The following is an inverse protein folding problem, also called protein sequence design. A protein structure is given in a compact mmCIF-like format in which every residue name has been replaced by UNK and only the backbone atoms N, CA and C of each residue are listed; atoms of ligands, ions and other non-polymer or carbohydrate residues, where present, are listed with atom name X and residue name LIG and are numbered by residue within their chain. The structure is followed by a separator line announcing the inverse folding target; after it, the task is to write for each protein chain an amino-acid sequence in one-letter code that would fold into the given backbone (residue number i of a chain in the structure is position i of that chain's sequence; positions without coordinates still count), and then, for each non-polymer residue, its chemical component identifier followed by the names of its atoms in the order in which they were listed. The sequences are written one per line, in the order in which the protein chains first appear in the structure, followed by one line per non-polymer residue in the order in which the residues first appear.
data_IF_574943891418
#
_entry.id   IF_574943891418
#
_cell.length_a   1.000
_cell.length_b   1.000
_cell.length_c   1.000
_cell.angle_alpha   90.00
_cell.angle_beta   90.00
_cell.angle_gamma   90.00
#
_symmetry.space_group_name_H-M   'P 1'
#
loop_
_entity.id
_entity.type
_entity.pdbx_description
1 polymer ?
#
# COMPACT_ATOMS: atom_id res chain seq x y z
N UNK A 1 -32.28 -31.33 -2.75
CA UNK A 1 -30.33 -31.11 -3.11
C UNK A 1 -30.35 -29.34 -3.31
N UNK A 2 -30.03 -28.92 -2.28
CA UNK A 2 -29.84 -27.25 -2.19
C UNK A 2 -28.47 -27.02 -2.55
N UNK A 3 -28.39 -25.70 -3.64
CA UNK A 3 -27.36 -25.39 -4.64
C UNK A 3 -26.51 -24.71 -3.50
N UNK A 4 -25.16 -24.98 -3.70
CA UNK A 4 -24.30 -24.01 -2.61
C UNK A 4 -24.40 -22.97 -3.35
N UNK A 5 -24.62 -21.42 -3.05
CA UNK A 5 -24.24 -20.31 -3.19
C UNK A 5 -22.63 -20.61 -2.91
N UNK A 6 -21.72 -20.21 -4.07
CA UNK A 6 -20.22 -19.91 -3.74
C UNK A 6 -20.60 -17.90 -3.66
N UNK A 7 -20.50 -17.48 -2.46
CA UNK A 7 -20.31 -16.10 -2.68
C UNK A 7 -18.63 -15.79 -2.67
N UNK A 8 -18.42 -16.04 -3.85
CA UNK A 8 -16.67 -15.11 -4.15
C UNK A 8 -16.65 -14.17 -3.87
N UNK A 9 -16.36 -13.19 -2.76
CA UNK A 9 -16.00 -11.66 -3.03
C UNK A 9 -15.03 -11.74 -4.27
N UNK A 10 -15.77 -10.92 -5.34
CA UNK A 10 -15.16 -10.42 -6.40
C UNK A 10 -13.83 -9.40 -6.09
N UNK A 11 -13.21 -9.66 -5.18
CA UNK A 11 -12.10 -8.57 -5.51
C UNK A 11 -11.47 -8.11 -6.24
N UNK A 12 -11.83 -7.21 -7.24
CA UNK A 12 -11.05 -6.80 -8.76
C UNK A 12 -9.36 -6.94 -8.29
N UNK A 13 -8.85 -8.00 -9.00
CA UNK A 13 -7.25 -8.48 -8.49
C UNK A 13 -6.43 -7.21 -8.30
N UNK A 14 -5.80 -7.36 -6.70
CA UNK A 14 -5.87 -6.03 -6.61
C UNK A 14 -3.86 -6.57 -6.85
N UNK A 15 -3.15 -5.21 -7.06
CA UNK A 15 -2.07 -5.09 -6.46
C UNK A 15 -1.16 -4.92 -5.46
N UNK A 16 -0.66 -6.72 -5.29
CA UNK A 16 -0.02 -7.10 -3.79
C UNK A 16 1.39 -7.23 -4.21
N UNK A 17 2.08 -6.82 -3.59
CA UNK A 17 3.53 -7.04 -3.41
C UNK A 17 4.20 -6.67 -2.44
N UNK A 18 5.89 -7.33 -2.17
CA UNK A 18 6.42 -6.65 -0.72
C UNK A 18 5.75 -7.37 0.25
N UNK A 19 5.47 -8.78 0.61
CA UNK A 19 4.91 -9.23 1.79
C UNK A 19 6.22 -9.17 2.85
N UNK A 20 6.32 -9.15 4.17
CA UNK A 20 6.99 -9.43 5.38
C UNK A 20 6.16 -9.74 6.33
N UNK A 21 6.78 -11.02 6.78
CA UNK A 21 6.21 -11.43 7.95
C UNK A 21 6.71 -10.46 8.64
N UNK A 22 5.66 -9.84 10.17
CA UNK A 22 6.04 -9.28 11.79
C UNK A 22 7.38 -10.08 12.44
N UNK A 23 8.41 -9.65 13.08
CA UNK A 23 9.57 -10.31 13.73
C UNK A 23 9.12 -11.19 15.07
N UNK A 24 7.91 -11.34 15.12
CA UNK A 24 6.88 -12.67 16.27
C UNK A 24 5.77 -13.25 15.02
N UNK A 25 6.10 -13.22 13.88
CA UNK A 25 5.46 -14.07 13.17
C UNK A 25 3.60 -13.92 13.17
N UNK A 26 2.92 -12.86 13.67
CA UNK A 26 1.91 -12.76 14.02
C UNK A 26 1.26 -11.86 12.66
N UNK A 27 1.86 -11.14 12.20
CA UNK A 27 1.33 -10.29 11.36
C UNK A 27 1.78 -10.24 9.73
N UNK A 28 1.21 -9.72 9.16
CA UNK A 28 1.92 -9.59 7.24
C UNK A 28 1.77 -8.14 7.37
N UNK A 29 3.01 -7.22 6.69
CA UNK A 29 2.89 -6.02 5.88
C UNK A 29 3.11 -6.41 4.68
N UNK A 30 2.79 -5.31 3.97
CA UNK A 30 2.77 -5.18 2.12
C UNK A 30 2.19 -3.93 1.70
N UNK A 31 2.10 -4.16 0.65
CA UNK A 31 2.10 -2.94 -0.43
C UNK A 31 0.53 -3.52 -1.34
N UNK A 32 -0.42 -2.48 -1.07
CA UNK A 32 -1.88 -2.93 -1.92
C UNK A 32 -2.28 -1.67 -2.73
N UNK A 33 -2.52 -1.78 -3.75
CA UNK A 33 -3.44 -1.35 -4.51
C UNK A 33 -5.11 -1.33 -3.71
N UNK A 34 -5.78 -1.69 -2.95
CA UNK A 34 -6.69 -1.98 -2.50
C UNK A 34 -7.62 -0.82 -2.57
N UNK A 35 -8.68 -1.14 -2.41
CA UNK A 35 -9.74 0.49 -2.69
C UNK A 35 -9.35 1.44 -3.36
N UNK A 36 -8.17 1.87 -3.46
CA UNK A 36 -7.73 2.53 -4.95
C UNK A 36 -8.54 2.42 -6.27
N UNK A 37 -9.54 3.44 -6.44
CA UNK A 37 -10.29 2.95 -7.85
C UNK A 37 -8.95 3.51 -8.81
N UNK A 38 -7.95 2.58 -9.12
CA UNK A 38 -6.73 2.83 -10.41
C UNK A 38 -7.79 1.72 -11.72
N UNK A 39 -7.24 2.46 -12.79
CA UNK A 39 -7.74 1.53 -13.64
C UNK A 39 -6.42 1.85 -14.67
N UNK A 40 -6.03 0.40 -14.64
CA UNK A 40 -5.29 -0.19 -16.02
C UNK A 40 -5.47 0.00 -17.56
N UNK A 41 -5.35 0.77 -18.07
CA UNK A 41 -5.35 0.66 -19.37
C UNK A 41 -5.03 -0.52 -20.27
N UNK A 42 -3.53 -0.97 -19.64
CA UNK A 42 -2.62 -1.80 -20.38
C UNK A 42 -2.19 -2.32 -19.09
N UNK A 43 -1.85 -3.69 -19.01
CA UNK A 43 -0.58 -3.91 -17.82
C UNK A 43 0.74 -4.75 -18.91
N UNK A 44 0.29 -4.54 -20.14
CA UNK A 44 1.75 -4.92 -21.20
C UNK A 44 3.02 -3.87 -21.23
N UNK A 45 3.85 -4.93 -21.18
CA UNK A 45 5.28 -3.84 -20.77
C UNK A 45 5.17 -2.96 -19.67
N UNK A 46 5.54 -1.80 -19.42
CA UNK A 46 5.66 -0.59 -18.45
C UNK A 46 4.35 0.09 -18.50
N UNK A 47 2.88 -0.03 -19.02
CA UNK A 47 2.42 0.64 -18.85
C UNK A 47 0.92 0.53 -17.94
N UNK A 48 1.59 -0.41 -17.30
CA UNK A 48 1.10 -0.39 -15.77
C UNK A 48 1.51 0.41 -14.52
N UNK A 49 2.76 0.49 -15.01
CA UNK A 49 3.50 1.47 -14.35
C UNK A 49 3.43 2.81 -13.63
N UNK A 50 2.66 3.61 -14.93
CA UNK A 50 2.62 5.05 -15.02
C UNK A 50 0.36 5.58 -14.04
N UNK A 51 0.14 4.12 -13.56
CA UNK A 51 -0.89 4.37 -13.05
C UNK A 51 -0.95 3.85 -11.95
N UNK A 52 -0.10 3.03 -11.48
CA UNK A 52 0.44 2.48 -9.98
C UNK A 52 0.01 3.38 -8.91
N UNK A 53 -0.39 3.03 -8.31
CA UNK A 53 -1.10 3.76 -6.29
C UNK A 53 -1.11 2.65 -5.72
N UNK A 54 -0.40 2.96 -4.27
CA UNK A 54 -0.38 1.48 -3.90
C UNK A 54 -0.13 2.27 -1.80
N UNK A 55 -0.59 1.46 -1.02
CA UNK A 55 -0.24 2.37 0.02
C UNK A 55 0.00 0.58 0.99
N UNK A 56 0.65 0.74 2.22
CA UNK A 56 0.88 0.36 3.04
C UNK A 56 -0.64 -0.57 3.93
N UNK A 57 -0.50 -1.97 4.24
CA UNK A 57 -1.30 -2.80 4.77
C UNK A 57 -0.42 -4.14 5.66
N UNK A 58 -2.02 -3.81 6.18
CA UNK A 58 -1.04 -4.95 7.56
C UNK A 58 -2.58 -5.86 7.67
N UNK A 59 -2.10 -7.64 8.08
CA UNK A 59 -3.11 -8.75 8.29
C UNK A 59 -2.96 -9.73 9.04
N UNK A 60 -3.46 -10.60 9.56
CA UNK A 60 -3.23 -11.71 10.60
C UNK A 60 -2.15 -12.17 9.62
N UNK A 61 -1.63 -13.32 10.11
CA UNK A 61 -0.41 -13.95 9.41
C UNK A 61 -1.45 -15.39 9.10
N UNK A 62 -2.41 -15.83 9.30
CA UNK A 62 -2.86 -16.44 8.34
C UNK A 62 -3.82 -15.84 7.41
N UNK A 63 -4.08 -14.25 6.94
CA UNK A 63 -4.51 -13.82 6.19
C UNK A 63 -5.68 -13.34 6.43
N UNK A 64 -6.25 -13.00 7.65
CA UNK A 64 -7.60 -12.75 8.07
C UNK A 64 -7.33 -10.93 8.63
N UNK A 65 -8.19 -10.43 8.45
CA UNK A 65 -8.07 -9.28 9.03
C UNK A 65 -7.69 -7.58 8.46
N UNK A 66 -7.58 -7.47 7.01
CA UNK A 66 -6.52 -6.87 6.57
C UNK A 66 -6.99 -5.37 6.71
N UNK A 67 -6.43 -4.53 7.14
CA UNK A 67 -6.17 -3.05 7.53
C UNK A 67 -5.12 -2.54 6.50
N UNK A 68 -5.92 -0.99 5.90
CA UNK A 68 -4.97 -0.29 5.31
C UNK A 68 -3.91 1.19 6.83
N UNK A 69 -3.45 1.05 6.76
CA UNK A 69 -2.32 1.66 7.60
C UNK A 69 -1.48 2.98 6.65
N UNK A 70 -1.72 3.22 5.92
CA UNK A 70 -1.68 4.50 5.23
C UNK A 70 -2.72 5.16 3.88
N UNK A 71 -2.53 6.47 3.91
CA UNK A 71 -3.79 7.19 3.02
C UNK A 71 -2.79 8.34 1.94
N UNK A 72 -1.96 8.34 1.58
CA UNK A 72 -1.28 9.20 1.26
C UNK A 72 -2.10 9.50 -0.42
N UNK A 73 -2.69 8.47 -0.97
CA UNK A 73 -3.71 8.48 -2.20
C UNK A 73 -5.01 9.27 -1.93
N UNK A 74 -5.14 9.41 -0.88
CA UNK A 74 -6.62 9.72 -0.43
C UNK A 74 -6.58 11.53 -0.19
N UNK A 75 -7.33 11.92 -0.87
CA UNK A 75 -7.16 13.41 -0.63
C UNK A 75 -7.29 14.22 0.38
N UNK A 76 -8.94 13.69 0.98
CA UNK A 76 -9.49 14.06 2.00
C UNK A 76 -8.50 13.79 3.92
N UNK A 77 -7.56 12.76 3.71
CA UNK A 77 -7.00 12.24 4.94
C UNK A 77 -5.56 13.05 5.28
N UNK A 78 -5.85 12.82 6.41
CA UNK A 78 -4.28 13.74 7.44
C UNK A 78 -3.16 13.14 6.34
N UNK A 79 -2.67 11.80 6.08
CA UNK A 79 -1.55 11.46 5.58
C UNK A 79 -1.26 12.04 4.21
N UNK A 80 -2.41 12.36 3.61
CA UNK A 80 -2.45 12.93 2.07
C UNK A 80 -1.56 14.14 2.34
N UNK A 81 -2.54 15.20 3.10
CA UNK A 81 -1.67 16.59 3.08
C UNK A 81 -0.81 16.94 3.89
N UNK A 82 0.07 15.88 4.71
CA UNK A 82 0.94 15.92 5.23
C UNK A 82 2.02 15.72 4.21
N UNK A 83 2.29 14.28 3.41
CA UNK A 83 2.89 13.91 2.31
C UNK A 83 3.17 15.47 1.43
N UNK A 84 1.73 15.57 1.18
CA UNK A 84 2.11 17.04 0.04
C UNK A 84 2.52 18.10 0.74
N UNK A 85 2.69 18.34 2.17
CA UNK A 85 3.41 19.29 2.44
C UNK A 85 4.70 19.09 2.80
N UNK A 86 5.11 17.79 3.15
CA UNK A 86 6.30 17.70 4.05
C UNK A 86 7.24 16.89 2.92
N UNK A 87 6.79 16.11 2.01
CA UNK A 87 7.75 15.71 1.26
C UNK A 87 7.65 16.02 -0.37
N UNK A 88 6.63 15.77 -0.85
CA UNK A 88 6.27 16.84 -2.73
C UNK A 88 4.45 16.75 -3.01
N UNK A 89 4.08 17.69 -3.59
CA UNK A 89 3.08 18.01 -3.74
C UNK A 89 2.83 17.04 -5.32
N UNK A 90 2.32 16.17 -5.34
CA UNK A 90 1.56 15.11 -5.94
C UNK A 90 0.33 14.27 -6.13
N UNK A 91 0.19 13.88 -7.13
CA UNK A 91 -1.10 12.89 -7.21
C UNK A 91 -0.76 11.40 -7.42
N UNK A 92 0.51 11.03 -7.36
CA UNK A 92 0.37 9.58 -7.42
C UNK A 92 1.56 9.36 -6.40
N UNK A 93 1.07 8.27 -4.97
CA UNK A 93 2.16 8.31 -4.18
C UNK A 93 1.96 6.60 -4.28
N UNK A 94 3.15 5.53 -4.53
CA UNK A 94 3.42 4.15 -4.35
C UNK A 94 4.32 3.60 -3.43
N UNK A 95 4.25 3.57 -1.95
CA UNK A 95 4.52 2.20 -0.95
C UNK A 95 4.80 1.48 -1.45
N UNK A 96 5.78 1.36 -1.66
CA UNK A 96 6.74 0.16 -2.66
C UNK A 96 7.29 -0.87 -1.55
N UNK A 97 8.19 -0.76 -1.23
CA UNK A 97 9.38 -1.80 -0.09
C UNK A 97 9.23 -1.23 1.11
N UNK A 98 8.91 -2.31 2.13
CA UNK A 98 8.93 -2.33 3.53
C UNK A 98 9.67 -3.15 4.05
N UNK A 99 9.98 -3.11 5.41
CA UNK A 99 10.43 -3.99 6.86
C UNK A 99 10.33 -2.80 8.14
N UNK A 100 9.73 -4.56 8.79
CA UNK A 100 9.33 -4.39 9.89
C UNK A 100 10.88 -3.97 11.10
N UNK A 101 10.95 -3.06 11.58
CA UNK A 101 12.08 -2.73 12.80
C UNK A 101 12.01 -4.15 13.89
N UNK A 102 13.08 -4.63 14.09
CA UNK A 102 13.34 -5.81 15.02
C UNK A 102 12.46 -5.82 16.25
N UNK A 103 11.73 -5.45 17.06
CA UNK A 103 10.96 -4.58 17.80
C UNK A 103 9.22 -4.97 17.41
N UNK A 104 9.35 -4.59 16.22
CA UNK A 104 7.75 -4.95 15.30
C UNK A 104 7.06 -3.56 15.27
N UNK A 105 7.41 -2.86 16.34
CA UNK A 105 6.50 -1.59 16.34
C UNK A 105 6.89 -0.72 15.06
N UNK A 106 7.75 -0.46 14.55
CA UNK A 106 8.19 0.58 13.41
C UNK A 106 7.59 -0.10 12.23
N UNK A 107 7.66 0.37 10.98
CA UNK A 107 8.22 0.01 9.82
C UNK A 107 9.11 0.79 8.78
N UNK A 108 10.01 0.66 8.22
CA UNK A 108 10.65 0.99 7.41
C UNK A 108 10.07 1.10 6.20
N UNK A 109 9.93 2.18 5.58
CA UNK A 109 9.03 2.21 4.19
C UNK A 109 9.48 2.90 2.92
N UNK A 110 9.72 2.67 1.70
CA UNK A 110 10.27 3.37 0.44
C UNK A 110 8.34 3.89 0.15
N UNK A 111 8.66 5.05 -0.18
CA UNK A 111 7.94 5.71 -0.46
C UNK A 111 8.06 6.23 -1.86
N UNK A 112 7.49 5.89 -3.18
CA UNK A 112 8.08 6.39 -4.42
C UNK A 112 6.73 7.38 -4.83
N UNK A 113 7.18 8.14 -5.56
CA UNK A 113 6.39 9.52 -5.93
C UNK A 113 6.53 10.06 -7.03
N UNK A 114 5.34 10.60 -7.82
CA UNK A 114 5.69 10.96 -9.07
C UNK A 114 6.64 12.55 -9.09
N UNK A 115 7.27 13.00 -10.14
CA UNK A 115 7.25 14.37 -10.34
C UNK A 115 7.60 14.25 -11.85
N UNK A 116 6.93 15.70 -12.52
CA UNK A 116 6.03 15.87 -13.76
C UNK A 116 7.28 15.93 -14.46
N UNK A 117 8.38 16.01 -14.23
CA UNK A 117 9.90 16.31 -15.18
C UNK A 117 10.99 15.03 -15.15
N UNK A 118 11.03 14.67 -13.63
CA UNK A 118 12.01 13.60 -13.52
C UNK A 118 11.57 12.42 -13.64
N UNK A 119 10.38 12.25 -13.35
CA UNK A 119 9.34 10.79 -13.08
C UNK A 119 9.70 10.09 -11.90
N UNK A 120 9.79 8.73 -11.75
CA UNK A 120 9.38 8.79 -10.40
C UNK A 120 10.70 8.84 -9.55
N UNK A 121 10.74 9.20 -8.06
CA UNK A 121 11.19 10.03 -7.35
C UNK A 121 11.08 9.34 -5.87
N UNK A 122 11.67 8.61 -4.55
CA UNK A 122 11.61 8.33 -3.52
C UNK A 122 11.88 8.77 -2.66
N UNK A 123 11.48 8.95 -1.02
CA UNK A 123 11.67 9.22 0.24
C UNK A 123 11.61 7.44 1.02
N UNK A 124 12.95 7.86 1.80
CA UNK A 124 12.24 6.31 2.57
C UNK A 124 12.25 7.07 4.30
N UNK A 125 10.71 6.44 4.27
CA UNK A 125 9.82 7.20 5.63
C UNK A 125 10.13 5.91 7.09
N UNK A 126 9.88 6.04 8.29
CA UNK A 126 9.96 5.13 9.11
C UNK A 126 8.14 5.38 9.98
N UNK A 127 7.38 4.95 9.52
CA UNK A 127 6.02 4.89 10.09
C UNK A 127 5.89 3.91 11.55
N UNK A 128 5.37 4.72 12.16
CA UNK A 128 4.87 3.87 13.84
C UNK A 128 4.20 3.00 13.84
N UNK A 129 3.92 1.88 13.78
CA UNK A 129 2.74 0.97 13.60
C UNK A 129 1.72 0.61 14.82
N UNK A 130 2.23 1.01 15.78
CA UNK A 130 1.31 1.36 17.25
C UNK A 130 0.55 2.39 16.94
N UNK A 131 0.78 3.56 16.25
CA UNK A 131 -0.15 4.72 15.84
C UNK A 131 -1.33 4.70 14.68
N UNK A 132 -1.35 3.90 13.66
CA UNK A 132 -1.88 3.01 13.00
C UNK A 132 -3.29 1.94 12.85
N UNK A 133 -3.18 1.19 14.42
CA UNK A 133 -4.13 0.15 14.51
C UNK A 133 -5.02 0.65 15.11
#
# INVERSE_FOLDING_TARGET
MKGARWFAWLFCASWDEHAHYSPDGKKILWMSRAELKVQFPSVYGLEWAKYLRAELWTMNSDGTKPIRLTYFNQPNHPDYRWFQKNVFATKRVIVSDNAFSPDGKKAAVCIAYEQPIIGINSVLAVIDLEKRQ
#
